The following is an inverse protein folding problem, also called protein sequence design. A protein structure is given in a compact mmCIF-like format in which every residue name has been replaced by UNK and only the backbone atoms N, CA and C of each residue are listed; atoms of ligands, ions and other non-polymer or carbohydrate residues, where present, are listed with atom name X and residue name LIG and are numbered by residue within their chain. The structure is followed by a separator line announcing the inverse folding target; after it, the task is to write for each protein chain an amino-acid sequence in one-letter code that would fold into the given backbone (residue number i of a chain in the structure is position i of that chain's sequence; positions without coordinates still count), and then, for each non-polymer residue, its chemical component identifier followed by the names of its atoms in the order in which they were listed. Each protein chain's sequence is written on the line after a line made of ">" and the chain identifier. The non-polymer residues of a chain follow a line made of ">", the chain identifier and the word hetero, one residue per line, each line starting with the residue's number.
data_IF_054369419913
#
_entry.id   IF_054369419913
#
_cell.length_a   1.000
_cell.length_b   1.000
_cell.length_c   1.000
_cell.angle_alpha   90.00
_cell.angle_beta   90.00
_cell.angle_gamma   90.00
#
_symmetry.space_group_name_H-M   'P 1'
#
loop_
_entity.id
_entity.type
_entity.pdbx_description
1 polymer ?
#
# COMPACT_ATOMS: atom_id res chain seq x y z
N UNK A 1 24.26 -12.07 -2.04
CA UNK A 1 22.63 -11.93 -1.40
C UNK A 1 21.88 -11.15 -1.94
N UNK A 2 20.41 -11.41 -2.44
CA UNK A 2 20.12 -10.71 -3.84
C UNK A 2 19.11 -9.46 -3.00
N UNK A 3 19.11 -9.43 -0.97
CA UNK A 3 18.35 -8.57 -0.55
C UNK A 3 16.65 -8.33 -1.15
N UNK A 4 16.47 -9.38 -1.46
CA UNK A 4 14.43 -9.47 -2.20
C UNK A 4 13.92 -10.38 -0.86
N UNK A 5 12.88 -9.57 -0.25
CA UNK A 5 12.16 -9.89 0.15
C UNK A 5 10.30 -10.53 -0.20
N UNK A 6 10.23 -11.82 -0.09
CA UNK A 6 8.68 -12.32 0.01
C UNK A 6 8.38 -12.60 0.93
N UNK A 7 6.99 -11.72 0.91
CA UNK A 7 5.85 -11.89 2.48
C UNK A 7 4.79 -12.71 2.31
N UNK A 8 4.57 -13.66 2.87
CA UNK A 8 3.72 -14.65 3.15
C UNK A 8 2.48 -14.18 3.42
N UNK A 9 2.38 -12.93 4.64
CA UNK A 9 1.31 -12.49 4.72
C UNK A 9 0.99 -11.47 4.23
N UNK A 10 1.47 -11.03 3.41
CA UNK A 10 0.94 -10.18 2.55
C UNK A 10 0.75 -10.47 0.77
N UNK A 11 -0.57 -9.60 0.08
CA UNK A 11 -1.08 -10.14 -1.21
C UNK A 11 0.51 -10.92 -2.50
N UNK A 12 -0.25 -11.86 -2.79
CA UNK A 12 0.78 -12.42 -4.00
C UNK A 12 1.00 -11.41 -5.19
N UNK A 13 2.30 -11.34 -5.10
CA UNK A 13 2.82 -10.79 -6.41
C UNK A 13 1.84 -11.03 -7.51
N UNK A 14 1.50 -10.37 -8.74
CA UNK A 14 0.75 -9.68 -9.79
C UNK A 14 1.67 -10.33 -11.10
N UNK A 15 3.23 -10.30 -11.09
CA UNK A 15 3.85 -10.44 -11.76
C UNK A 15 5.52 -10.96 -11.34
N UNK A 16 6.54 -10.72 -11.87
CA UNK A 16 8.04 -11.20 -11.19
C UNK A 16 8.47 -10.22 -10.51
N UNK A 17 8.34 -9.82 -9.81
CA UNK A 17 9.20 -9.07 -8.46
C UNK A 17 8.53 -9.38 -7.29
N UNK A 18 9.65 -9.28 -6.38
CA UNK A 18 9.23 -9.10 -4.60
C UNK A 18 8.29 -8.38 -4.26
N UNK A 19 8.05 -8.29 -2.83
CA UNK A 19 7.57 -7.46 -2.03
C UNK A 19 8.31 -6.35 -2.07
N UNK A 20 9.72 -6.71 -1.39
CA UNK A 20 10.95 -5.80 -1.25
C UNK A 20 12.08 -6.17 -1.41
N UNK A 21 12.79 -5.09 -1.45
CA UNK A 21 14.54 -5.07 -1.59
C UNK A 21 15.12 -4.24 -0.62
N UNK A 22 16.11 -4.72 -0.14
CA UNK A 22 16.75 -3.88 0.63
C UNK A 22 17.81 -3.69 -0.16
N UNK A 23 18.71 -2.39 -0.16
CA UNK A 23 19.48 -2.08 -0.74
C UNK A 23 20.52 -0.68 0.29
N UNK A 24 21.69 -1.35 0.98
CA UNK A 24 22.51 -0.78 1.91
C UNK A 24 21.00 -0.68 3.25
N UNK A 25 21.15 0.54 3.91
CA UNK A 25 19.97 1.37 4.75
C UNK A 25 18.84 1.32 4.56
N UNK A 26 18.17 1.01 3.02
CA UNK A 26 17.20 1.59 2.16
C UNK A 26 16.55 -0.21 2.19
N UNK A 27 14.95 0.08 2.11
CA UNK A 27 14.21 -0.99 1.99
C UNK A 27 13.33 -0.22 0.38
N UNK A 28 13.27 -0.96 -0.19
CA UNK A 28 12.12 -0.45 -1.96
C UNK A 28 11.44 -1.46 -1.51
N UNK A 29 9.65 -1.02 -1.13
CA UNK A 29 8.55 -1.67 -1.48
C UNK A 29 8.03 -1.81 -2.77
N UNK A 30 7.72 -2.69 -3.20
CA UNK A 30 7.05 -2.69 -4.76
C UNK A 30 5.68 -2.40 -4.73
N UNK A 31 4.85 -1.71 -5.54
CA UNK A 31 3.56 -1.09 -5.44
C UNK A 31 2.91 -2.19 -4.83
N UNK A 32 1.99 -1.56 -3.21
CA UNK A 32 1.21 -2.30 -2.65
C UNK A 32 -0.34 -2.23 -2.90
N UNK A 33 -1.44 -2.68 -2.77
CA UNK A 33 -2.61 -2.60 -3.56
C UNK A 33 -3.55 -3.34 -2.07
N UNK A 34 -4.52 -3.04 -2.01
CA UNK A 34 -5.38 -3.13 -0.64
C UNK A 34 -6.51 -4.83 -0.77
N UNK A 35 -5.90 -5.66 -1.47
CA UNK A 35 -6.00 -6.97 -1.55
C UNK A 35 -5.51 -7.76 -0.63
N UNK A 36 -6.96 -8.79 0.06
CA UNK A 36 -6.78 -9.62 1.28
C UNK A 36 -5.69 -10.64 1.07
N UNK A 37 -4.60 -10.59 1.89
CA UNK A 37 -3.70 -11.56 1.02
C UNK A 37 -4.31 -13.24 1.51
N UNK A 38 -5.14 -13.52 1.84
CA UNK A 38 -5.64 -14.43 1.69
C UNK A 38 -6.88 -15.19 0.99
N UNK A 39 -7.86 -14.29 0.76
CA UNK A 39 -8.65 -14.30 -0.20
C UNK A 39 -8.81 -14.00 -1.02
N UNK A 40 -7.92 -13.08 -1.75
CA UNK A 40 -7.56 -12.05 -2.83
C UNK A 40 -8.76 -10.87 -3.35
N UNK A 41 -9.71 -10.74 -2.61
CA UNK A 41 -10.99 -9.86 -2.19
C UNK A 41 -10.28 -8.31 -1.82
N UNK A 42 -10.93 -7.88 -2.18
CA UNK A 42 -11.09 -6.54 -2.13
C UNK A 42 -11.94 -5.65 -0.85
N UNK A 43 -11.76 -5.82 0.34
CA UNK A 43 -12.77 -4.64 1.29
C UNK A 43 -13.45 -3.54 0.51
N UNK A 44 -14.83 -3.75 0.60
CA UNK A 44 -16.03 -2.81 0.41
C UNK A 44 -16.13 -3.12 -1.10
N UNK A 45 -15.88 -3.77 -1.76
CA UNK A 45 -15.97 -4.03 -3.26
C UNK A 45 -17.42 -4.47 -3.61
N UNK A 46 -18.18 -4.09 -4.54
CA UNK A 46 -19.15 -4.68 -4.41
C UNK A 46 -19.57 -4.91 -6.17
N UNK A 47 -19.60 -6.09 -6.88
CA UNK A 47 -19.62 -6.11 -8.29
C UNK A 47 -21.42 -6.66 -8.85
N UNK A 48 -21.25 -6.20 -9.69
CA UNK A 48 -22.37 -6.24 -10.69
C UNK A 48 -22.58 -8.12 -10.92
N UNK A 49 -23.84 -8.77 -11.20
CA UNK A 49 -23.50 -10.18 -11.37
C UNK A 49 -23.03 -10.54 -12.92
N UNK A 50 -22.47 -9.52 -13.22
CA UNK A 50 -21.70 -9.78 -14.73
C UNK A 50 -20.28 -9.74 -14.50
N UNK A 51 -19.96 -9.62 -12.91
CA UNK A 51 -18.42 -9.26 -12.87
C UNK A 51 -17.99 -8.16 -13.06
N UNK A 52 -18.64 -7.12 -13.38
CA UNK A 52 -17.96 -5.90 -13.15
C UNK A 52 -18.41 -5.18 -12.03
N UNK A 53 -16.55 -4.20 -11.25
CA UNK A 53 -17.34 -3.47 -10.45
C UNK A 53 -18.28 -2.35 -10.45
N UNK A 54 -19.35 -2.54 -9.40
CA UNK A 54 -20.26 -1.79 -9.34
C UNK A 54 -20.17 -0.35 -8.36
N UNK A 55 -19.41 -0.85 -6.89
CA UNK A 55 -18.85 0.52 -6.11
C UNK A 55 -17.92 -0.30 -5.32
N UNK A 56 -17.22 0.25 -4.68
CA UNK A 56 -15.61 0.18 -3.72
C UNK A 56 -16.23 1.11 -2.42
N UNK A 57 -15.07 1.12 -1.79
CA UNK A 57 -14.88 1.91 0.03
C UNK A 57 -13.52 2.24 0.17
N UNK A 58 -13.01 3.65 -0.56
CA UNK A 58 -12.34 4.15 -0.73
C UNK A 58 -11.33 3.89 0.75
N UNK A 59 -11.99 4.26 2.31
CA UNK A 59 -11.57 3.97 3.49
C UNK A 59 -11.31 2.77 3.77
N UNK A 60 -12.20 1.67 3.29
CA UNK A 60 -11.95 0.24 3.37
C UNK A 60 -10.27 0.14 3.04
N UNK A 61 -10.74 0.54 1.99
CA UNK A 61 -9.26 0.02 0.63
C UNK A 61 -7.94 0.93 1.10
N UNK A 62 -8.05 2.03 1.66
CA UNK A 62 -6.67 2.71 2.37
C UNK A 62 -6.46 1.85 3.67
N UNK A 63 -7.37 1.51 4.59
CA UNK A 63 -6.59 0.73 5.86
C UNK A 63 -6.31 -0.49 5.26
N UNK A 64 -6.94 -1.39 4.25
CA UNK A 64 -6.49 -2.57 3.95
C UNK A 64 -4.95 -2.30 3.19
N UNK A 65 -4.68 -1.36 2.39
CA UNK A 65 -3.59 -1.11 1.85
C UNK A 65 -2.36 -1.10 3.06
N UNK A 66 -2.59 -0.23 4.01
CA UNK A 66 -2.25 0.23 5.09
C UNK A 66 -1.29 -1.22 5.70
N UNK A 67 -2.38 -1.89 6.26
CA UNK A 67 -1.82 -2.97 6.53
C UNK A 67 -1.24 -3.89 5.70
N UNK A 68 -1.39 -4.55 4.70
CA UNK A 68 -0.44 -5.62 3.55
C UNK A 68 1.01 -4.59 3.39
N UNK A 69 0.94 -2.87 3.90
CA UNK A 69 2.01 -2.52 3.74
C UNK A 69 3.02 -3.18 5.05
N UNK A 70 2.50 -2.75 5.80
CA UNK A 70 3.18 -3.26 7.43
C UNK A 70 3.45 -4.41 7.55
N UNK A 71 2.69 -5.49 6.62
CA UNK A 71 2.88 -6.63 6.52
C UNK A 71 4.06 -7.16 5.53
N UNK A 72 4.74 -6.77 4.74
CA UNK A 72 5.71 -6.08 4.03
C UNK A 72 6.95 -5.84 5.01
N UNK A 73 6.54 -4.25 5.99
CA UNK A 73 7.40 -3.90 6.41
C UNK A 73 8.23 -4.99 7.87
N UNK A 74 7.02 -5.96 8.18
CA UNK A 74 7.66 -6.77 9.40
C UNK A 74 8.53 -7.48 9.13
N UNK A 75 7.96 -8.08 7.63
CA UNK A 75 8.39 -10.05 6.54
C UNK A 75 9.91 -9.13 6.56
N UNK A 76 10.57 -7.94 6.65
CA UNK A 76 11.29 -7.36 6.20
C UNK A 76 12.09 -7.02 7.18
N UNK A 77 11.87 -6.94 8.20
CA UNK A 77 12.45 -6.69 9.79
C UNK A 77 12.41 -5.05 10.04
N UNK A 78 11.89 -4.18 9.03
CA UNK A 78 11.34 -3.30 9.46
C UNK A 78 10.18 -2.71 10.41
N UNK A 79 9.97 -1.30 10.77
CA UNK A 79 8.48 -1.00 11.29
C UNK A 79 7.57 -0.10 10.63
N UNK A 80 7.23 0.17 10.63
CA UNK A 80 5.93 0.81 10.54
C UNK A 80 6.81 2.86 10.52
N UNK A 81 7.08 3.29 11.65
CA UNK A 81 7.84 4.45 11.56
C UNK A 81 9.04 4.21 11.19
N UNK A 82 9.64 3.38 9.75
CA UNK A 82 10.81 3.26 9.02
C UNK A 82 10.25 3.95 8.15
N UNK A 83 8.86 3.86 7.44
CA UNK A 83 8.62 4.71 6.29
C UNK A 83 9.31 5.82 6.08
N UNK A 84 9.91 6.34 5.46
CA UNK A 84 10.29 7.68 4.97
C UNK A 84 10.23 8.55 3.74
N UNK A 85 9.41 7.89 2.97
CA UNK A 85 8.75 8.15 1.24
C UNK A 85 7.42 7.51 1.27
N UNK A 86 6.76 8.17 0.86
CA UNK A 86 5.05 7.04 0.52
C UNK A 86 4.61 7.91 -1.22
N UNK A 87 4.34 7.04 -2.31
CA UNK A 87 3.28 7.57 -3.08
C UNK A 87 2.04 7.08 -3.01
N UNK A 88 1.14 7.64 -3.21
CA UNK A 88 0.11 7.14 -3.28
C UNK A 88 -1.01 7.24 -4.64
N UNK A 89 -0.78 6.31 -5.22
CA UNK A 89 -2.18 6.36 -6.78
C UNK A 89 -3.58 6.54 -6.19
N UNK A 90 -4.22 6.97 -6.92
CA UNK A 90 -5.79 6.84 -6.28
C UNK A 90 -6.23 6.99 -8.15
N UNK A 91 -7.20 6.43 -8.36
CA UNK A 91 -8.03 6.14 -9.59
C UNK A 91 -8.97 7.08 -9.84
N UNK A 92 -9.33 7.82 -8.59
CA UNK A 92 -10.71 9.10 -8.87
C UNK A 92 -10.25 10.20 -7.78
N UNK A 93 -9.65 10.53 -7.51
CA UNK A 93 -8.36 11.90 -6.91
C UNK A 93 -9.59 12.55 -6.42
N UNK A 94 -10.58 12.79 -7.18
CA UNK A 94 -12.16 14.34 -7.34
C UNK A 94 -13.10 13.37 -5.68
N UNK A 95 -13.22 12.07 -5.90
CA UNK A 95 -14.04 11.40 -4.63
C UNK A 95 -13.23 10.96 -3.37
N UNK A 96 -12.27 10.64 -3.69
CA UNK A 96 -11.47 9.78 -2.96
C UNK A 96 -10.27 10.59 -1.97
N UNK A 97 -9.98 11.86 -2.52
CA UNK A 97 -8.78 12.14 -1.61
C UNK A 97 -9.00 12.39 -0.07
N UNK A 98 -10.58 12.97 -0.23
CA UNK A 98 -11.06 13.47 1.69
C UNK A 98 -10.82 12.64 2.49
N UNK A 99 -11.43 11.23 2.14
CA UNK A 99 -11.48 10.22 2.85
C UNK A 99 -10.11 9.55 2.84
N UNK A 100 -9.64 9.18 1.84
CA UNK A 100 -8.17 8.39 2.17
C UNK A 100 -7.03 9.64 2.59
N UNK A 101 -7.20 10.63 2.97
CA UNK A 101 -6.63 11.88 3.66
C UNK A 101 -6.49 12.09 5.22
N UNK A 102 -7.94 11.65 5.56
CA UNK A 102 -8.25 11.31 7.01
C UNK A 102 -8.16 10.22 7.38
N UNK A 103 -7.86 9.00 6.72
CA UNK A 103 -7.18 7.56 7.35
C UNK A 103 -5.46 7.88 7.36
N UNK A 104 -5.05 9.19 6.60
CA UNK A 104 -3.49 8.92 6.46
C UNK A 104 -3.52 9.54 7.89
N UNK A 105 -4.03 10.51 8.01
CA UNK A 105 -4.07 11.71 9.70
C UNK A 105 -3.86 10.60 10.74
N UNK A 106 -4.85 9.17 10.45
CA UNK A 106 -5.10 8.77 11.64
C UNK A 106 -3.77 7.47 11.86
N UNK A 107 -2.94 7.84 11.06
CA UNK A 107 -1.90 6.65 10.47
C UNK A 107 -0.49 7.37 10.89
N UNK A 108 -0.37 8.50 10.31
CA UNK A 108 0.76 9.79 10.52
C UNK A 108 0.29 10.54 11.05
N UNK A 109 -0.18 10.79 12.52
CA UNK A 109 -0.83 11.72 13.03
C UNK A 109 0.29 13.19 13.25
N UNK A 110 1.60 13.05 13.26
CA UNK A 110 2.65 13.95 13.52
C UNK A 110 3.68 13.99 12.65
N UNK A 111 3.25 15.52 11.75
CA UNK A 111 3.60 15.64 10.34
C UNK A 111 5.95 15.68 10.67
N UNK A 112 5.95 15.94 11.74
CA UNK A 112 7.36 15.89 12.47
C UNK A 112 8.32 14.69 11.86
N UNK A 113 6.93 13.28 12.16
CA UNK A 113 7.77 12.17 11.61
C UNK A 113 7.13 11.22 10.79
N UNK A 114 6.06 11.87 10.19
CA UNK A 114 5.77 10.80 9.08
C UNK A 114 6.69 11.17 7.90
N UNK A 115 6.50 9.65 6.84
CA UNK A 115 6.99 9.76 5.85
C UNK A 115 6.61 10.78 4.93
N UNK A 116 7.46 11.19 4.01
CA UNK A 116 7.15 12.35 2.68
C UNK A 116 5.94 11.92 2.13
N UNK A 117 5.55 12.70 1.11
CA UNK A 117 4.29 11.40 0.37
C UNK A 117 3.98 13.02 -0.84
N UNK A 118 3.70 11.71 -1.69
CA UNK A 118 3.16 12.31 -3.22
C UNK A 118 2.14 11.71 -3.67
N UNK A 119 0.63 12.64 -4.05
CA UNK A 119 -0.45 11.63 -3.83
C UNK A 119 -0.87 12.26 -5.37
N UNK A 120 -0.90 11.45 -6.73
CA UNK A 120 -1.55 11.17 -8.11
C UNK A 120 -2.61 10.28 -8.43
N UNK A 121 -3.24 11.52 -9.42
CA UNK A 121 -4.20 10.90 -10.01
C UNK A 121 -3.96 10.01 -11.21
N UNK A 122 -4.43 8.87 -11.42
CA UNK A 122 -3.99 7.54 -13.02
C UNK A 122 -5.11 7.20 -13.23
N UNK A 123 -5.04 6.67 -14.16
CA UNK A 123 -6.01 5.98 -14.90
C UNK A 123 -6.81 4.50 -14.37
N UNK A 124 -5.86 3.83 -13.84
CA UNK A 124 -6.15 2.34 -14.02
C UNK A 124 -4.93 1.75 -12.98
N UNK A 125 -5.60 0.92 -12.38
CA UNK A 125 -4.75 0.13 -11.74
C UNK A 125 -4.90 -1.71 -12.09
N UNK A 126 -3.56 -2.51 -12.01
CA UNK A 126 -4.01 -3.86 -12.62
C UNK A 126 -4.35 -4.67 -12.14
N UNK A 127 -5.51 -4.02 -10.86
CA UNK A 127 -6.25 -5.35 -9.98
C UNK A 127 -7.58 -4.31 -10.13
N UNK A 128 -9.46 -4.75 -10.07
CA UNK A 128 -9.93 -3.54 -9.09
C UNK A 128 -9.87 -3.18 -8.24
N UNK A 129 -8.67 -1.89 -8.10
CA UNK A 129 -8.55 -1.47 -6.96
C UNK A 129 -8.34 -0.11 -6.75
N UNK A 130 -8.62 0.73 -5.91
CA UNK A 130 -8.59 2.30 -6.60
C UNK A 130 -7.52 3.51 -5.72
N UNK A 131 -7.17 2.86 -4.96
CA UNK A 131 -5.07 3.19 -4.01
C UNK A 131 -4.40 2.15 -3.98
N UNK A 132 -3.25 2.39 -4.71
CA UNK A 132 -1.54 1.66 -4.33
C UNK A 132 -1.28 2.74 -3.68
N UNK A 133 0.02 1.95 -2.79
CA UNK A 133 1.09 3.09 -2.53
C UNK A 133 2.34 2.08 -2.81
N UNK A 134 3.37 3.21 -3.01
CA UNK A 134 4.78 2.85 -3.71
C UNK A 134 5.67 3.24 -1.89
N UNK A 135 6.41 2.73 -1.66
CA UNK A 135 7.05 2.93 0.03
C UNK A 135 8.41 2.55 -0.25
N UNK A 136 9.29 3.80 0.37
CA UNK A 136 10.71 3.64 1.06
C UNK A 136 10.60 3.49 2.39
N UNK A 137 11.33 2.77 3.05
CA UNK A 137 11.69 2.84 4.16
C UNK A 137 13.29 2.81 4.50
N UNK A 138 14.11 3.01 6.29
CA UNK A 138 15.27 3.49 6.22
C UNK A 138 15.47 2.33 7.65
N UNK A 139 16.14 1.80 7.69
CA UNK A 139 16.26 1.37 9.03
C UNK A 139 16.95 2.15 10.00
N UNK A 140 16.55 1.84 10.77
CA UNK A 140 17.36 2.76 12.12
C UNK A 140 18.70 1.93 12.64
N UNK A 141 19.59 2.63 12.00
CA UNK A 141 20.95 2.16 13.32
C UNK A 141 20.32 1.35 14.65
N UNK A 142 20.96 0.41 14.94
CA UNK A 142 20.92 0.06 16.11
C UNK A 142 21.83 0.58 17.43
#
# INVERSE_FOLDING_TARGET
>A
MSGAIHASTAPKAVGSYPHARRVGELLFLSGIGPRDPASNEIAGNEYFADGRLRTYDIEAQTRAVFSNVRAVLEASGARWEDLVDVTVYLTDMASDFKAYNAVWAEFFPDPATAPCRTTLGITALPTPIAIELKCIAAFKEA
#
